data_IF_772237253656
#
_entry.id   IF_772237253656
#
_cell.length_a   1.000
_cell.length_b   1.000
_cell.length_c   1.000
_cell.angle_alpha   90.00
_cell.angle_beta   90.00
_cell.angle_gamma   90.00
#
_symmetry.space_group_name_H-M   'P 1'
#
loop_
_entity.id
_entity.type
_entity.pdbx_description
1 polymer ?
#
# COMPACT_ATOMS: atom_id res chain seq x y z
N UNK A 1 -74.58 1.58 64.78
CA UNK A 1 -73.38 1.69 64.92
C UNK A 1 -72.43 0.55 64.48
N UNK A 2 -71.16 1.16 64.45
CA UNK A 2 -70.47 0.31 63.21
C UNK A 2 -69.97 -0.52 64.13
N UNK A 3 -69.94 -1.82 64.25
CA UNK A 3 -68.50 -2.52 64.41
C UNK A 3 -68.01 -3.37 63.47
N UNK A 4 -66.80 -3.65 62.47
CA UNK A 4 -65.65 -4.70 62.84
C UNK A 4 -65.66 -6.11 62.04
N UNK A 5 -64.75 -5.93 61.38
CA UNK A 5 -64.42 -7.44 61.09
C UNK A 5 -65.14 -8.59 60.78
N UNK A 6 -64.73 -9.08 59.88
CA UNK A 6 -63.82 -10.61 59.60
C UNK A 6 -64.24 -11.56 57.88
N UNK A 7 -63.12 -11.63 57.53
CA UNK A 7 -62.85 -12.74 56.77
C UNK A 7 -63.14 -12.93 55.87
N UNK A 8 -62.83 -12.93 54.47
CA UNK A 8 -63.64 -13.37 52.90
C UNK A 8 -62.80 -14.79 52.74
N UNK A 9 -63.48 -15.82 52.69
CA UNK A 9 -62.84 -17.08 52.34
C UNK A 9 -62.58 -17.29 50.75
N UNK A 10 -61.15 -17.92 50.87
CA UNK A 10 -60.79 -18.23 49.55
C UNK A 10 -61.75 -19.16 48.53
N UNK A 11 -61.99 -18.63 46.80
CA UNK A 11 -62.35 -19.21 45.85
C UNK A 11 -61.44 -19.17 44.81
N UNK A 12 -60.56 -20.00 43.91
CA UNK A 12 -59.48 -20.12 43.20
C UNK A 12 -60.64 -19.54 42.13
N UNK A 13 -59.27 -19.02 41.09
CA UNK A 13 -59.90 -18.54 39.34
C UNK A 13 -58.54 -18.00 39.07
N UNK A 14 -57.53 -19.50 38.70
CA UNK A 14 -56.14 -19.23 37.89
C UNK A 14 -56.64 -19.07 36.52
N UNK A 15 -56.77 -18.05 35.87
CA UNK A 15 -56.48 -17.00 34.93
C UNK A 15 -54.96 -17.52 34.14
N UNK A 16 -54.56 -18.05 33.11
CA UNK A 16 -53.34 -17.84 32.36
C UNK A 16 -53.54 -16.93 32.11
N UNK A 17 -52.49 -15.90 32.29
CA UNK A 17 -52.44 -15.34 30.71
C UNK A 17 -51.34 -15.34 30.24
N UNK A 18 -51.64 -15.39 29.03
CA UNK A 18 -50.55 -15.62 27.93
C UNK A 18 -49.70 -14.17 27.61
N UNK A 19 -49.02 -14.27 28.18
CA UNK A 19 -47.88 -12.72 27.53
C UNK A 19 -47.15 -13.41 26.03
N UNK A 20 -47.87 -13.07 25.64
CA UNK A 20 -47.19 -12.93 24.12
C UNK A 20 -46.26 -11.73 23.98
N UNK A 21 -45.10 -12.47 24.21
CA UNK A 21 -43.63 -11.87 24.02
C UNK A 21 -43.31 -11.09 22.75
N UNK A 22 -43.79 -9.74 22.56
CA UNK A 22 -42.77 -9.79 21.53
C UNK A 22 -41.77 -9.75 20.93
N UNK A 23 -40.83 -11.03 20.96
CA UNK A 23 -39.81 -11.15 20.16
C UNK A 23 -39.39 -9.97 19.40
N UNK A 24 -39.01 -8.73 19.40
CA UNK A 24 -38.24 -8.01 18.46
C UNK A 24 -37.29 -8.94 17.71
N UNK A 25 -37.16 -8.92 16.74
CA UNK A 25 -35.76 -9.41 15.52
C UNK A 25 -34.69 -8.62 16.23
N UNK A 26 -34.14 -9.73 16.78
CA UNK A 26 -32.38 -8.87 17.33
C UNK A 26 -32.06 -8.23 15.96
N UNK A 27 -31.73 -7.01 15.76
CA UNK A 27 -31.13 -6.72 14.40
C UNK A 27 -29.63 -7.01 14.86
N UNK A 28 -29.20 -8.01 13.84
CA UNK A 28 -27.38 -8.27 14.13
C UNK A 28 -26.70 -7.02 14.22
N UNK A 29 -26.08 -6.67 15.38
CA UNK A 29 -25.37 -5.78 15.72
C UNK A 29 -24.17 -5.45 14.86
N UNK A 30 -23.79 -4.37 14.49
CA UNK A 30 -22.95 -4.13 13.30
C UNK A 30 -21.04 -4.11 13.83
N UNK A 31 -21.43 -5.27 15.09
CA UNK A 31 -19.92 -5.10 15.80
C UNK A 31 -19.12 -6.45 14.37
N UNK A 32 -20.07 -7.08 14.27
CA UNK A 32 -19.48 -8.51 13.14
C UNK A 32 -18.76 -8.03 11.96
N UNK A 33 -19.57 -6.88 11.32
CA UNK A 33 -18.74 -5.78 10.01
C UNK A 33 -17.21 -5.49 10.47
N UNK A 34 -16.76 -4.99 11.35
CA UNK A 34 -15.89 -4.07 12.10
C UNK A 34 -14.36 -5.46 11.64
N UNK A 35 -14.64 -6.52 11.84
CA UNK A 35 -13.35 -7.68 12.08
C UNK A 35 -12.82 -7.94 10.91
N UNK A 36 -13.26 -7.35 9.79
CA UNK A 36 -12.68 -7.96 8.26
C UNK A 36 -11.73 -6.88 7.51
N UNK A 37 -11.88 -6.07 8.67
CA UNK A 37 -10.28 -4.66 8.33
C UNK A 37 -9.52 -4.84 8.85
N UNK A 38 -8.86 -5.75 9.73
CA UNK A 38 -7.68 -5.22 11.09
C UNK A 38 -6.65 -4.94 10.34
N UNK A 39 -5.81 -4.39 10.46
CA UNK A 39 -4.32 -4.13 9.79
C UNK A 39 -3.59 -4.21 10.88
N UNK A 40 -2.82 -5.76 11.29
CA UNK A 40 -1.80 -5.44 12.34
C UNK A 40 -0.90 -5.07 11.66
N UNK A 41 0.08 -4.84 13.06
CA UNK A 41 1.57 -4.44 12.95
C UNK A 41 2.04 -5.02 14.04
N UNK A 42 3.75 -5.24 13.82
CA UNK A 42 4.35 -5.89 14.60
C UNK A 42 5.83 -4.78 13.97
N UNK A 43 6.32 -4.87 15.09
CA UNK A 43 7.46 -3.82 15.01
C UNK A 43 8.67 -4.69 15.71
N UNK A 44 9.93 -5.09 14.98
CA UNK A 44 11.35 -5.67 15.06
C UNK A 44 12.53 -4.96 14.48
N UNK A 45 13.76 -5.22 15.33
CA UNK A 45 14.93 -5.29 15.22
C UNK A 45 15.92 -6.25 14.32
N UNK A 46 16.54 -6.09 13.20
CA UNK A 46 17.38 -7.12 12.75
C UNK A 46 17.80 -7.73 13.35
N UNK A 47 18.27 -8.94 13.35
CA UNK A 47 18.46 -9.70 14.23
C UNK A 47 20.30 -9.98 14.49
N UNK A 48 21.16 -9.59 13.87
CA UNK A 48 22.42 -8.80 13.32
C UNK A 48 22.58 -7.09 14.22
N UNK A 49 21.54 -6.63 15.13
CA UNK A 49 21.88 -5.66 15.23
C UNK A 49 21.98 -4.68 14.77
N UNK A 50 22.85 -4.76 13.39
CA UNK A 50 23.56 -3.78 12.02
C UNK A 50 21.99 -3.36 10.99
N UNK A 51 21.20 -2.57 11.47
CA UNK A 51 20.34 -2.04 11.04
C UNK A 51 19.26 -0.99 11.20
N UNK A 52 18.38 -0.94 10.42
CA UNK A 52 17.41 0.69 10.82
C UNK A 52 16.34 -0.63 11.42
N UNK A 53 15.36 -0.65 12.66
CA UNK A 53 13.91 -0.98 13.13
C UNK A 53 12.79 -0.96 11.96
N UNK A 54 12.31 -2.39 11.94
CA UNK A 54 11.37 -2.87 10.48
C UNK A 54 9.97 -2.71 11.31
N UNK A 55 8.99 -1.87 10.66
CA UNK A 55 7.58 -1.84 11.26
C UNK A 55 7.10 -2.61 9.77
N UNK A 56 6.05 -3.52 9.97
CA UNK A 56 5.70 -4.36 9.53
C UNK A 56 4.27 -4.04 9.32
N UNK A 57 3.36 -4.34 8.25
CA UNK A 57 1.75 -4.14 8.72
C UNK A 57 1.74 -5.06 7.73
N UNK A 58 0.44 -5.65 8.18
CA UNK A 58 -0.27 -6.64 7.73
C UNK A 58 -1.59 -6.60 7.90
N UNK A 59 -1.83 -6.97 5.79
CA UNK A 59 -3.46 -6.49 5.99
C UNK A 59 -4.58 -7.85 4.73
N UNK A 60 -5.27 -8.76 5.20
CA UNK A 60 -5.76 -9.97 4.67
C UNK A 60 -4.53 -10.42 4.05
N UNK A 61 -4.15 -10.98 2.99
CA UNK A 61 -3.05 -11.40 2.32
C UNK A 61 -1.78 -10.02 1.87
N UNK A 62 -2.08 -9.16 2.42
CA UNK A 62 -0.40 -8.46 1.88
C UNK A 62 0.29 -7.87 3.02
N UNK A 63 1.50 -7.98 3.06
CA UNK A 63 2.44 -7.34 3.95
C UNK A 63 3.26 -6.78 3.43
N UNK A 64 3.27 -5.61 4.28
CA UNK A 64 3.98 -4.39 3.92
C UNK A 64 5.09 -4.34 4.95
N UNK A 65 6.75 -3.73 4.72
CA UNK A 65 7.76 -3.98 5.95
C UNK A 65 8.27 -2.59 5.24
N UNK A 66 8.12 -1.32 6.36
CA UNK A 66 8.93 -0.35 6.33
C UNK A 66 9.93 0.13 7.14
N UNK A 67 11.14 0.53 7.31
CA UNK A 67 12.50 0.93 7.56
C UNK A 67 11.84 2.07 8.47
N UNK A 68 12.43 1.85 9.71
CA UNK A 68 12.30 2.98 10.83
C UNK A 68 13.54 4.41 10.46
N UNK A 69 14.09 4.15 9.28
CA UNK A 69 15.49 5.22 9.33
C UNK A 69 15.19 6.26 8.65
N UNK A 70 13.60 7.21 9.20
CA UNK A 70 13.60 8.29 8.62
C UNK A 70 13.51 8.78 7.55
N UNK A 71 13.77 7.89 6.44
CA UNK A 71 13.66 8.46 5.24
C UNK A 71 12.31 9.02 4.30
N UNK A 72 11.44 8.23 5.49
CA UNK A 72 9.45 8.67 5.25
C UNK A 72 9.34 9.24 6.40
N UNK A 73 8.89 10.84 6.01
CA UNK A 73 8.22 11.53 7.38
C UNK A 73 7.46 11.00 7.95
N UNK A 74 6.45 10.95 7.51
CA UNK A 74 5.16 10.27 7.89
C UNK A 74 4.97 9.11 8.76
N UNK A 75 6.13 8.74 9.02
CA UNK A 75 6.33 7.24 9.97
C UNK A 75 7.31 7.86 11.05
N UNK A 76 7.49 9.25 10.97
CA UNK A 76 8.32 9.87 12.40
C UNK A 76 7.88 9.41 13.59
N UNK A 77 6.66 9.56 13.61
CA UNK A 77 5.62 9.68 14.99
C UNK A 77 5.84 8.05 15.34
N UNK A 78 5.57 7.03 14.51
CA UNK A 78 5.91 5.64 14.56
C UNK A 78 7.58 5.54 15.28
N UNK A 79 8.39 5.68 14.73
CA UNK A 79 9.78 5.55 14.95
C UNK A 79 10.00 6.21 16.14
N UNK A 80 9.67 7.50 17.08
CA UNK A 80 9.52 8.18 17.76
C UNK A 80 8.49 7.08 19.32
N UNK A 81 7.45 6.95 18.78
CA UNK A 81 6.78 5.98 19.88
C UNK A 81 7.21 4.67 19.97
N UNK A 82 7.56 3.78 19.30
CA UNK A 82 7.93 2.58 19.00
C UNK A 82 9.38 2.50 19.53
N UNK A 83 10.57 3.56 19.36
CA UNK A 83 11.33 3.90 20.34
C UNK A 83 11.30 3.75 21.63
N UNK A 84 10.18 4.05 22.08
CA UNK A 84 10.09 4.20 23.74
C UNK A 84 9.97 3.04 24.42
N UNK A 85 9.89 2.60 25.34
CA UNK A 85 10.18 2.10 26.60
C UNK A 85 8.92 1.31 26.38
N UNK A 86 9.24 -0.57 27.25
CA UNK A 86 7.55 -1.34 27.45
C UNK A 86 6.67 -0.28 28.04
N UNK A 87 5.57 -0.52 27.30
CA UNK A 87 3.94 -0.45 27.53
C UNK A 87 2.93 -0.11 26.92
N UNK A 88 1.84 0.34 26.96
CA UNK A 88 0.66 0.94 25.30
C UNK A 88 1.44 1.66 25.28
N UNK A 89 1.14 1.98 23.72
CA UNK A 89 1.14 2.96 22.63
C UNK A 89 0.13 3.06 21.88
N UNK A 90 0.02 4.25 21.18
CA UNK A 90 -0.47 4.91 19.83
C UNK A 90 0.10 5.77 18.99
N UNK A 91 0.25 5.52 17.81
CA UNK A 91 0.61 6.75 16.79
C UNK A 91 -0.39 6.39 16.05
N UNK A 92 -0.11 7.95 14.69
CA UNK A 92 -0.71 7.77 13.13
C UNK A 92 0.53 8.32 12.62
N UNK A 93 -0.05 7.31 11.52
CA UNK A 93 0.76 8.04 9.83
C UNK A 93 -0.07 8.63 9.12
N UNK A 94 0.01 9.85 8.69
CA UNK A 94 -0.51 11.12 7.67
C UNK A 94 0.20 10.63 6.35
N UNK A 95 -0.49 10.53 5.62
CA UNK A 95 0.10 10.39 4.00
C UNK A 95 -0.94 11.24 3.40
N UNK A 96 -1.13 11.55 2.05
CA UNK A 96 -1.95 12.12 1.25
C UNK A 96 -2.80 11.05 0.71
N UNK A 97 -2.79 10.15 0.99
CA UNK A 97 -4.24 8.95 0.59
C UNK A 97 -4.22 8.67 1.73
N UNK A 98 -4.68 8.90 2.77
CA UNK A 98 -5.21 8.69 3.74
C UNK A 98 -4.66 8.37 5.38
N UNK A 99 -4.85 8.32 6.49
CA UNK A 99 -4.18 8.20 7.64
C UNK A 99 -4.79 6.98 8.40
N UNK A 100 -3.72 6.00 9.02
CA UNK A 100 -3.45 5.09 9.53
C UNK A 100 -2.92 5.60 11.07
N UNK A 101 -4.49 4.70 12.06
CA UNK A 101 -4.20 5.34 13.45
C UNK A 101 -3.63 4.21 13.90
N UNK A 102 -2.59 3.76 14.82
CA UNK A 102 -2.53 2.33 15.03
C UNK A 102 -2.04 2.52 16.77
N UNK A 103 -2.72 1.53 17.72
CA UNK A 103 -2.77 1.12 18.90
C UNK A 103 -1.98 -0.09 19.34
N UNK A 104 -1.57 -0.47 20.25
CA UNK A 104 -1.02 -1.73 20.89
C UNK A 104 0.18 -1.80 22.23
N UNK A 105 1.23 -2.65 22.13
CA UNK A 105 1.93 -2.60 23.67
C UNK A 105 3.25 -3.19 23.10
N UNK A 106 4.04 -2.02 23.65
CA UNK A 106 5.75 -2.60 23.06
C UNK A 106 6.57 -3.39 24.38
N UNK A 107 7.09 -4.22 24.31
CA UNK A 107 7.90 -5.08 25.47
C UNK A 107 9.41 -4.67 25.15
N UNK A 108 9.86 -3.91 24.43
CA UNK A 108 11.01 -3.20 24.47
C UNK A 108 11.01 -2.49 23.30
N UNK A 109 12.11 -1.42 23.54
CA UNK A 109 12.06 -0.38 22.60
C UNK A 109 12.68 -1.27 20.76
N UNK A 110 11.41 -0.93 19.91
CA UNK A 110 11.06 -1.26 19.17
C UNK A 110 10.60 -3.08 18.74
N UNK A 111 10.42 -3.12 20.10
CA UNK A 111 9.66 -4.62 19.71
C UNK A 111 8.19 -4.82 20.49
N UNK A 112 6.87 -5.18 19.55
CA UNK A 112 5.92 -5.10 20.06
C UNK A 112 5.43 -5.40 18.69
N UNK A 113 3.50 -5.58 19.32
CA UNK A 113 2.49 -5.32 18.45
C UNK A 113 1.50 -4.38 18.90
N UNK A 114 -0.02 -4.53 17.45
CA UNK A 114 -0.69 -4.10 17.72
C UNK A 114 -1.60 -4.26 16.50
N UNK A 115 -2.70 -3.19 16.45
CA UNK A 115 -3.86 -3.03 14.91
C UNK A 115 -3.69 -1.85 14.73
N UNK A 116 -4.24 -1.85 13.56
CA UNK A 116 -4.60 -0.11 13.01
C UNK A 116 -5.26 -0.16 12.34
N UNK A 117 -6.11 1.05 12.32
CA UNK A 117 -7.35 1.53 11.43
C UNK A 117 -6.74 2.64 10.29
N UNK A 118 -7.16 2.07 9.31
CA UNK A 118 -7.16 2.82 8.27
C UNK A 118 -8.30 3.58 7.62
N UNK A 119 -8.04 5.03 7.66
CA UNK A 119 -9.09 5.95 7.27
C UNK A 119 -8.45 6.82 5.53
N UNK A 120 -9.19 6.36 4.23
CA UNK A 120 -8.96 7.12 3.40
C UNK A 120 -9.34 8.63 3.32
N UNK A 121 -8.82 8.99 2.29
CA UNK A 121 -8.71 10.44 2.14
C UNK A 121 -9.53 10.95 0.58
N UNK A 122 -10.90 10.83 1.05
CA UNK A 122 -11.23 11.84 -0.36
C UNK A 122 -10.77 12.50 -1.44
N UNK A 123 -9.72 13.83 -0.77
CA UNK A 123 -9.22 14.89 -1.37
C UNK A 123 -7.96 14.24 -2.21
N UNK A 124 -7.50 13.69 -1.66
CA UNK A 124 -6.54 12.57 -2.95
C UNK A 124 -7.24 11.52 -3.62
N UNK A 125 -8.37 11.12 -3.73
CA UNK A 125 -9.00 10.13 -4.52
C UNK A 125 -9.64 11.47 -5.71
N UNK A 126 -10.23 12.57 -4.78
CA UNK A 126 -10.42 13.09 -5.81
C UNK A 126 -9.41 13.78 -6.83
N UNK A 127 -8.27 14.71 -6.88
CA UNK A 127 -7.04 14.73 -6.83
C UNK A 127 -6.61 13.91 -7.94
N UNK A 128 -6.68 12.86 -7.92
CA UNK A 128 -6.22 11.73 -9.12
C UNK A 128 -7.22 11.44 -10.26
N UNK A 129 -8.49 11.47 -9.82
CA UNK A 129 -9.87 11.31 -10.40
C UNK A 129 -9.35 12.54 -11.48
N UNK A 130 -9.03 13.53 -11.30
CA UNK A 130 -8.90 14.84 -11.81
C UNK A 130 -7.85 15.53 -13.06
N UNK A 131 -6.77 14.18 -12.54
CA UNK A 131 -5.70 13.79 -13.34
C UNK A 131 -6.09 12.71 -14.77
N UNK A 132 -7.11 12.19 -14.58
CA UNK A 132 -7.62 10.98 -15.24
C UNK A 132 -6.70 9.79 -14.75
N UNK A 133 -6.10 9.73 -13.56
CA UNK A 133 -5.67 8.56 -13.01
C UNK A 133 -6.59 7.37 -12.80
N UNK A 134 -7.78 8.13 -12.30
CA UNK A 134 -9.07 7.07 -11.80
C UNK A 134 -9.39 7.07 -10.43
N UNK A 135 -10.77 6.66 -10.03
CA UNK A 135 -10.48 7.05 -8.32
C UNK A 135 -9.91 5.72 -7.08
N UNK A 136 -9.23 5.87 -6.73
CA UNK A 136 -8.63 4.78 -5.92
C UNK A 136 -9.43 4.27 -4.88
N UNK A 137 -9.59 2.73 -5.22
CA UNK A 137 -10.75 1.93 -3.94
C UNK A 137 -9.34 2.67 -2.48
N UNK A 138 -10.74 2.13 -1.18
CA UNK A 138 -9.53 2.03 0.17
C UNK A 138 -8.48 1.10 0.13
N UNK A 139 -8.55 -0.25 -0.51
CA UNK A 139 -7.07 -0.88 -0.74
C UNK A 139 -6.24 -0.51 -1.35
N UNK A 140 -6.53 0.16 -2.51
CA UNK A 140 -5.38 0.92 -2.83
C UNK A 140 -4.55 2.48 -2.32
N UNK A 141 -5.79 2.92 -1.97
CA UNK A 141 -5.09 4.05 -1.15
C UNK A 141 -4.24 3.46 0.25
N UNK A 142 -4.87 2.54 0.84
CA UNK A 142 -3.69 1.66 1.70
C UNK A 142 -2.68 1.17 1.14
N UNK A 143 -2.30 0.91 0.41
CA UNK A 143 -1.60 0.30 -0.85
C UNK A 143 -0.58 1.90 -1.13
N UNK A 144 -0.94 2.75 -1.60
CA UNK A 144 -0.07 3.90 -2.06
C UNK A 144 0.48 4.31 -0.78
N UNK A 145 -0.50 4.33 0.59
CA UNK A 145 0.41 4.81 1.57
C UNK A 145 1.51 4.15 2.16
N UNK A 146 1.44 2.82 1.77
CA UNK A 146 2.14 1.82 2.38
C UNK A 146 3.71 1.95 1.28
N UNK A 147 3.32 2.60 0.04
CA UNK A 147 4.69 2.88 -0.86
C UNK A 147 5.14 4.17 -1.09
N UNK A 148 4.43 5.12 -0.92
CA UNK A 148 4.59 6.66 -0.85
C UNK A 148 4.27 7.12 -1.99
N UNK A 149 2.91 6.37 -2.82
CA UNK A 149 2.57 6.69 -4.16
C UNK A 149 1.62 8.11 -3.90
N UNK A 150 2.13 9.28 -4.32
CA UNK A 150 1.50 10.27 -4.23
C UNK A 150 0.98 11.18 -5.20
N UNK A 151 0.02 11.97 -5.28
CA UNK A 151 -0.27 13.06 -6.07
C UNK A 151 0.95 13.87 -7.18
N UNK A 152 2.01 13.92 -6.40
CA UNK A 152 3.01 14.56 -6.97
C UNK A 152 4.42 13.53 -7.99
N UNK A 153 3.85 12.54 -7.65
CA UNK A 153 4.44 11.00 -8.52
C UNK A 153 3.85 11.17 -9.85
N UNK A 154 2.37 11.14 -9.83
CA UNK A 154 1.41 11.13 -10.71
C UNK A 154 1.39 12.26 -11.72
N UNK A 155 1.54 13.19 -11.10
CA UNK A 155 1.96 14.42 -12.07
C UNK A 155 3.04 14.19 -13.16
N UNK A 156 4.27 13.83 -12.12
CA UNK A 156 5.42 13.80 -12.37
C UNK A 156 5.39 12.80 -13.77
N UNK A 157 4.78 11.73 -13.36
CA UNK A 157 4.83 10.74 -14.72
C UNK A 157 3.93 10.97 -15.80
N UNK A 158 3.23 12.06 -15.50
CA UNK A 158 1.97 12.76 -16.60
C UNK A 158 2.60 13.43 -17.24
N UNK A 159 3.42 14.31 -16.69
CA UNK A 159 4.23 15.31 -17.57
C UNK A 159 5.48 14.60 -18.04
N UNK A 160 5.81 13.47 -17.90
CA UNK A 160 7.03 12.33 -18.61
C UNK A 160 5.93 11.64 -19.52
N UNK A 161 4.94 12.28 -20.20
CA UNK A 161 4.38 11.54 -20.97
C UNK A 161 3.57 10.23 -20.20
N UNK A 162 3.65 9.71 -19.20
CA UNK A 162 3.04 8.05 -19.41
C UNK A 162 2.10 8.58 -18.15
N UNK A 163 0.71 9.06 -18.26
CA UNK A 163 -0.32 8.99 -17.40
C UNK A 163 -0.61 7.05 -17.11
N UNK A 164 -0.42 7.56 -15.18
CA UNK A 164 -0.83 5.63 -14.80
C UNK A 164 -2.27 5.76 -14.59
N UNK A 165 -2.58 5.06 -14.25
CA UNK A 165 -4.43 4.62 -13.80
C UNK A 165 -3.69 4.24 -12.46
N UNK A 166 -4.78 4.13 -11.13
CA UNK A 166 -4.57 3.80 -9.80
C UNK A 166 -3.36 2.26 -9.43
N UNK A 167 -4.19 1.48 -9.98
CA UNK A 167 -2.82 0.13 -9.70
C UNK A 167 -1.67 0.54 -10.56
N UNK A 168 -1.43 1.32 -11.43
CA UNK A 168 0.13 1.35 -11.92
C UNK A 168 0.62 2.52 -11.24
N UNK A 169 0.25 3.47 -10.48
CA UNK A 169 0.70 4.42 -9.48
C UNK A 169 1.36 3.55 -8.62
N UNK A 170 0.81 2.39 -7.82
CA UNK A 170 0.81 1.88 -6.98
C UNK A 170 1.93 1.36 -7.05
N UNK A 171 2.51 0.38 -8.40
CA UNK A 171 3.00 -0.51 -8.71
C UNK A 171 4.66 0.54 -9.41
N UNK A 172 4.27 1.66 -10.02
CA UNK A 172 5.37 2.38 -10.47
C UNK A 172 6.18 3.08 -8.85
N UNK A 173 5.89 3.33 -7.63
CA UNK A 173 6.32 4.29 -6.81
C UNK A 173 6.36 3.00 -5.80
N UNK A 174 6.46 1.61 -5.71
CA UNK A 174 6.79 0.73 -5.48
C UNK A 174 7.99 -0.05 -6.22
N UNK A 175 8.57 0.23 -7.19
CA UNK A 175 9.31 -0.10 -7.78
C UNK A 175 10.51 1.06 -8.21
N UNK A 176 10.02 2.38 -8.10
CA UNK A 176 10.86 3.84 -7.60
C UNK A 176 11.05 3.85 -9.20
N UNK A 177 9.92 3.95 -10.31
CA UNK A 177 9.68 4.78 -11.50
C UNK A 177 9.26 5.32 -11.02
N UNK A 178 10.52 6.65 -11.40
CA UNK A 178 10.41 8.19 -10.92
C UNK A 178 10.23 9.03 -12.57
N UNK A 179 9.54 10.16 -12.75
CA UNK A 179 10.18 11.03 -13.62
C UNK A 179 10.79 11.35 -14.14
N UNK A 180 12.24 11.06 -13.47
CA UNK A 180 13.39 11.19 -14.16
C UNK A 180 13.77 10.37 -14.71
N UNK A 181 13.61 8.87 -13.95
CA UNK A 181 14.12 7.75 -14.56
C UNK A 181 13.10 7.09 -16.00
N UNK A 182 11.94 8.11 -16.01
CA UNK A 182 10.88 7.66 -17.52
C UNK A 182 12.31 8.53 -18.35
N UNK A 183 12.35 9.59 -17.60
CA UNK A 183 12.59 10.46 -18.74
C UNK A 183 14.47 10.03 -19.25
N UNK A 184 15.18 9.69 -18.68
CA UNK A 184 16.50 9.02 -18.52
C UNK A 184 16.57 7.99 -19.84
N UNK A 185 15.24 6.91 -19.67
CA UNK A 185 15.41 5.29 -20.35
C UNK A 185 14.83 6.45 -22.10
N UNK A 186 13.69 7.47 -22.21
CA UNK A 186 13.20 8.73 -23.09
C UNK A 186 14.42 8.85 -23.67
N UNK A 187 15.23 9.64 -23.38
CA UNK A 187 16.56 10.75 -23.89
C UNK A 187 17.63 9.51 -25.02
N UNK A 188 17.28 7.96 -24.36
CA UNK A 188 18.62 6.63 -25.23
C UNK A 188 17.79 6.36 -26.54
N UNK A 189 17.80 5.43 -26.64
CA UNK A 189 17.54 4.45 -27.81
C UNK A 189 16.09 4.14 -27.61
N UNK A 190 15.32 4.37 -26.41
CA UNK A 190 14.07 3.61 -26.17
C UNK A 190 12.85 4.62 -25.91
N UNK A 191 12.42 4.07 -26.78
CA UNK A 191 10.37 4.75 -26.77
C UNK A 191 9.58 4.01 -26.08
N UNK A 192 9.09 4.60 -25.08
CA UNK A 192 8.35 4.04 -23.96
C UNK A 192 6.87 4.75 -23.99
N UNK A 193 5.67 4.12 -24.27
CA UNK A 193 4.26 4.64 -24.59
C UNK A 193 3.47 3.94 -23.78
N UNK A 194 3.85 3.32 -22.39
CA UNK A 194 2.63 2.95 -21.49
C UNK A 194 3.46 3.16 -19.85
N UNK A 195 3.21 3.98 -19.19
CA UNK A 195 3.37 3.59 -17.83
C UNK A 195 4.03 1.64 -17.30
N UNK A 196 3.39 0.99 -18.07
CA UNK A 196 3.56 -0.72 -17.83
C UNK A 196 4.93 -0.65 -18.39
N UNK A 197 5.40 -0.61 -19.51
CA UNK A 197 6.71 -0.46 -20.36
C UNK A 197 7.89 -0.08 -19.58
N UNK A 198 7.63 1.03 -18.93
CA UNK A 198 8.70 1.39 -17.79
C UNK A 198 8.59 0.62 -16.54
N UNK A 199 7.48 0.63 -15.89
CA UNK A 199 7.42 -0.52 -14.73
C UNK A 199 8.03 -2.31 -15.02
N UNK A 200 7.32 -2.31 -16.09
CA UNK A 200 8.62 -4.02 -17.02
C UNK A 200 9.77 -3.93 -16.99
N UNK A 201 10.82 -2.73 -17.63
CA UNK A 201 11.57 -2.25 -18.14
C UNK A 201 12.12 -1.84 -16.34
N UNK A 202 11.64 -1.42 -15.57
CA UNK A 202 12.56 -0.87 -13.93
C UNK A 202 12.66 -2.53 -13.24
N UNK A 203 11.39 -3.65 -13.44
CA UNK A 203 11.44 -4.75 -12.78
C UNK A 203 12.82 -5.62 -13.42
N UNK A 204 13.14 -5.72 -14.52
CA UNK A 204 14.00 -6.26 -15.09
C UNK A 204 15.37 -5.62 -15.16
N UNK A 205 15.70 -4.36 -14.58
CA UNK A 205 16.91 -3.92 -14.18
C UNK A 205 17.45 -2.95 -15.29
N UNK A 206 16.40 -2.82 -16.47
CA UNK A 206 16.97 -1.83 -17.64
C UNK A 206 17.37 -0.37 -16.54
N UNK A 207 18.20 0.18 -17.18
CA UNK A 207 18.19 1.67 -16.98
C UNK A 207 18.72 2.45 -17.85
N UNK A 208 19.45 3.85 -17.59
CA UNK A 208 19.83 4.78 -18.20
C UNK A 208 21.30 4.23 -19.47
N UNK A 209 21.66 3.15 -18.22
CA UNK A 209 23.46 3.31 -18.81
C UNK A 209 23.01 1.22 -20.42
N UNK A 210 22.23 0.21 -19.32
CA UNK A 210 21.80 -0.25 -20.85
C UNK A 210 21.24 0.08 -21.79
N UNK A 211 19.94 1.18 -21.66
CA UNK A 211 20.04 1.47 -23.04
C UNK A 211 20.85 2.56 -23.49
N UNK A 212 22.00 3.23 -23.39
CA UNK A 212 22.53 3.77 -23.49
C UNK A 212 23.62 3.12 -24.22
N UNK A 213 24.04 1.42 -23.72
CA UNK A 213 24.73 0.66 -24.16
C UNK A 213 24.49 0.33 -24.95
N UNK A 214 23.26 -0.33 -25.70
CA UNK A 214 22.44 -0.22 -26.47
C UNK A 214 22.73 0.50 -27.84
N UNK A 215 22.38 1.53 -27.82
CA UNK A 215 21.99 2.60 -28.65
C UNK A 215 23.82 2.49 -29.00
N UNK A 216 25.17 2.87 -28.38
CA UNK A 216 26.36 2.62 -28.50
C UNK A 216 26.79 1.42 -29.57
N UNK A 217 26.03 0.09 -29.29
CA UNK A 217 26.41 -1.08 -30.17
C UNK A 217 25.41 -0.90 -31.60
N UNK A 218 25.01 0.16 -31.74
CA UNK A 218 24.06 0.72 -33.13
C UNK A 218 22.79 0.76 -32.94
N UNK A 219 21.90 -0.16 -31.90
CA UNK A 219 20.49 -0.36 -31.55
C UNK A 219 19.93 0.75 -30.74
N UNK A 220 19.37 1.65 -32.06
CA UNK A 220 18.91 3.41 -31.71
C UNK A 220 17.14 2.97 -31.99
N UNK A 221 16.82 3.93 -31.58
CA UNK A 221 14.96 3.44 -31.94
C UNK A 221 14.50 2.50 -30.95
N UNK A 222 14.94 1.64 -30.23
CA UNK A 222 14.28 0.42 -30.00
C UNK A 222 12.44 0.14 -29.20
N UNK A 223 12.09 -0.57 -29.01
CA UNK A 223 10.49 -0.15 -28.49
C UNK A 223 10.92 -0.58 -27.23
N UNK A 224 9.86 -0.55 -26.25
CA UNK A 224 9.69 -0.98 -25.23
C UNK A 224 9.75 -2.51 -24.90
N UNK A 225 9.21 -3.84 -25.77
CA UNK A 225 8.92 -4.82 -26.38
C UNK A 225 10.35 -5.71 -26.46
N UNK A 226 11.44 -4.45 -27.26
CA UNK A 226 12.52 -5.08 -27.77
C UNK A 226 13.27 -4.88 -26.55
N UNK A 227 13.47 -3.81 -25.71
CA UNK A 227 14.55 -3.88 -25.01
C UNK A 227 13.89 -4.89 -23.67
N UNK A 228 12.84 -4.86 -23.25
CA UNK A 228 12.56 -5.96 -22.45
C UNK A 228 12.70 -7.26 -22.94
N UNK A 229 12.65 -7.80 -23.93
CA UNK A 229 13.22 -8.78 -24.61
C UNK A 229 14.39 -9.46 -24.48
N UNK A 230 15.36 -8.37 -24.90
CA UNK A 230 16.75 -8.55 -25.13
C UNK A 230 17.28 -8.24 -23.63
N UNK A 231 16.59 -7.42 -22.89
CA UNK A 231 17.05 -8.03 -21.46
C UNK A 231 16.97 -9.14 -20.47
N UNK A 232 15.32 -9.67 -20.92
CA UNK A 232 14.98 -11.10 -20.06
C UNK A 232 15.83 -12.00 -20.93
N UNK A 233 16.02 -12.00 -22.33
CA UNK A 233 17.12 -13.04 -22.57
C UNK A 233 18.60 -13.41 -22.03
N UNK A 234 19.04 -12.15 -21.48
CA UNK A 234 20.72 -11.83 -20.57
C UNK A 234 21.52 -11.24 -22.11
N UNK A 235 20.50 -10.37 -22.93
CA UNK A 235 21.20 -9.15 -24.22
C UNK A 235 22.03 -8.58 -23.51
N UNK A 236 23.14 -8.52 -23.20
CA UNK A 236 24.30 -7.15 -22.75
C UNK A 236 24.62 -6.41 -23.87
N UNK A 237 24.80 -5.11 -23.41
CA UNK A 237 25.32 -4.22 -24.75
C UNK A 237 26.77 -4.60 -25.53
N UNK A 238 27.55 -5.48 -24.77
CA UNK A 238 28.83 -5.86 -25.39
C UNK A 238 28.25 -6.92 -26.06
N UNK A 239 27.59 -7.87 -25.87
CA UNK A 239 26.97 -9.37 -26.79
C UNK A 239 26.71 -8.42 -27.80
N UNK A 240 25.55 -8.15 -27.97
CA UNK A 240 25.39 -6.94 -28.84
C UNK A 240 26.27 -6.20 -29.70
N UNK A 241 26.97 -5.82 -29.31
CA UNK A 241 28.26 -5.16 -30.10
C UNK A 241 28.97 -6.30 -30.88
N UNK A 242 29.47 -7.53 -30.27
CA UNK A 242 30.10 -8.58 -30.65
C UNK A 242 29.59 -9.23 -32.28
N UNK A 243 28.67 -9.20 -31.30
CA UNK A 243 27.10 -9.61 -32.91
C UNK A 243 26.97 -8.88 -34.52
N UNK A 244 26.56 -7.20 -33.82
CA UNK A 244 26.97 -6.44 -35.10
C UNK A 244 28.58 -6.20 -35.78
N UNK A 245 29.55 -6.72 -35.17
CA UNK A 245 30.97 -6.68 -35.13
C UNK A 245 31.40 -7.94 -36.18
N UNK A 246 30.37 -9.27 -35.72
CA UNK A 246 30.53 -10.43 -36.30
C UNK A 246 29.82 -10.23 -37.99
N UNK A 247 28.60 -9.88 -37.93
CA UNK A 247 27.72 -9.54 -39.04
C UNK A 247 28.52 -8.48 -40.11
N UNK A 248 29.46 -7.50 -39.77
CA UNK A 248 30.03 -6.59 -40.90
C UNK A 248 31.32 -7.33 -40.91
N UNK A 249 31.81 -7.99 -40.68
CA UNK A 249 33.15 -8.79 -40.79
C UNK A 249 32.99 -9.86 -42.26
N UNK A 250 31.59 -9.67 -42.98
CA UNK A 250 31.39 -10.20 -43.88
C UNK A 250 31.45 -9.83 -45.28
N UNK A 251 31.92 -9.08 -45.45
CA UNK A 251 31.93 -8.11 -47.29
C UNK A 251 33.31 -7.77 -47.74
#
# INVERSE_FOLDING_TARGET
>A
MKPQSKTLFVAAGSVLLTLIACAAPAQPTAASAQESSAIRWDVSQPDDGDGDPRLQLRAKQSTSSVALDGARAEFSAARDTLGGGRGPVSFSVVHAAGRLDCTGSLHAAYEGEGQCRFAPDAGFATALESRGVGTPTRKEQLAMLMVDATVELADGLIDAGLRPHTGELVAAAALKVTPAYVRDLQSGALRLTSINDAIACKALGVDRDYVRGLAAAGYAKLTSDQVISMKALGITPDYARSMNAAAGGTQ
#
